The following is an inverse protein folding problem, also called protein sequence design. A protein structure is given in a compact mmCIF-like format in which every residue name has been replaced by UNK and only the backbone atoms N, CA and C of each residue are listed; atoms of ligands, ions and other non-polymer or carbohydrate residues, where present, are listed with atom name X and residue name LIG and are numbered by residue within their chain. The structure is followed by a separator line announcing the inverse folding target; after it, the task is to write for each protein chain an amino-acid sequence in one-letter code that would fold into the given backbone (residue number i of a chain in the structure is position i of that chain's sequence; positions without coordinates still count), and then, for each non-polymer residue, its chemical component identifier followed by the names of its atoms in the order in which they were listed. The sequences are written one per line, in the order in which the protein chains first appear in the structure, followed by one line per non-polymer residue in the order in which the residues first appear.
data_IF_963530152089
#
_entry.id   IF_963530152089
#
_cell.length_a   1.000
_cell.length_b   1.000
_cell.length_c   1.000
_cell.angle_alpha   90.00
_cell.angle_beta   90.00
_cell.angle_gamma   90.00
#
_symmetry.space_group_name_H-M   'P 1'
#
loop_
_entity.id
_entity.type
_entity.pdbx_description
1 polymer ?
#
# COMPACT_ATOMS: atom_id res chain seq x y z
N UNK A 1 57.91 -13.08 37.19
CA UNK A 1 58.18 -11.96 37.70
C UNK A 1 57.47 -11.28 36.11
N UNK A 2 58.01 -11.27 35.40
CA UNK A 2 57.44 -10.41 34.03
C UNK A 2 56.50 -10.68 33.60
N UNK A 3 55.78 -12.09 33.32
CA UNK A 3 54.48 -12.64 33.27
C UNK A 3 53.52 -11.79 33.97
N UNK A 4 54.04 -11.70 35.01
CA UNK A 4 52.61 -11.57 35.77
C UNK A 4 52.68 -9.51 35.60
N UNK A 5 53.69 -8.93 35.53
CA UNK A 5 53.48 -7.48 34.94
C UNK A 5 53.25 -7.32 34.01
N UNK A 6 53.41 -8.05 32.81
CA UNK A 6 52.69 -7.74 31.66
C UNK A 6 51.20 -8.13 31.68
N UNK A 7 50.89 -9.36 32.17
CA UNK A 7 49.24 -9.73 32.61
C UNK A 7 48.54 -8.75 33.54
N UNK A 8 49.03 -8.13 34.01
CA UNK A 8 48.45 -6.16 34.54
C UNK A 8 48.28 -5.85 34.34
N UNK A 9 49.56 -5.38 33.16
CA UNK A 9 49.63 -3.90 32.04
C UNK A 9 48.54 -4.23 31.13
N UNK A 10 48.16 -5.10 30.43
CA UNK A 10 47.48 -5.76 29.56
C UNK A 10 45.60 -5.47 30.73
N UNK A 11 45.55 -5.85 31.84
CA UNK A 11 44.43 -5.61 32.23
C UNK A 11 43.97 -4.03 32.85
N UNK A 12 44.91 -3.72 32.89
CA UNK A 12 44.36 -2.25 33.27
C UNK A 12 44.27 -1.44 32.22
N UNK A 13 45.23 -1.71 30.58
CA UNK A 13 44.61 -1.06 29.68
C UNK A 13 43.08 -1.18 29.30
N UNK A 14 42.77 -2.41 29.25
CA UNK A 14 41.81 -2.79 28.62
C UNK A 14 40.53 -2.79 29.96
N UNK A 15 40.93 -2.39 30.97
CA UNK A 15 39.76 -2.33 32.14
C UNK A 15 39.38 -0.42 31.25
N UNK A 16 39.93 0.17 30.52
CA UNK A 16 40.05 1.76 30.36
C UNK A 16 38.74 1.86 29.18
N UNK A 17 38.85 0.34 28.38
CA UNK A 17 38.16 0.90 27.11
C UNK A 17 37.02 0.01 27.59
N UNK A 18 36.00 0.25 26.64
CA UNK A 18 34.31 -0.44 26.73
C UNK A 18 34.70 -2.06 26.03
N UNK A 19 34.41 -2.96 26.36
CA UNK A 19 33.96 -4.10 25.53
C UNK A 19 33.99 -4.38 23.77
N UNK A 20 33.08 -2.93 23.37
CA UNK A 20 32.37 -2.62 22.15
C UNK A 20 33.47 -2.10 21.02
N UNK A 21 34.57 -1.13 21.83
CA UNK A 21 35.97 -0.88 20.95
C UNK A 21 36.77 -1.85 21.05
N UNK A 22 37.18 -2.46 22.11
CA UNK A 22 38.01 -4.10 22.03
C UNK A 22 37.55 -4.77 20.57
N UNK A 23 36.69 -4.59 20.26
CA UNK A 23 35.41 -5.72 19.48
C UNK A 23 36.09 -4.91 17.66
N UNK A 24 35.62 -3.64 17.97
CA UNK A 24 35.20 -2.86 16.60
C UNK A 24 36.25 -2.23 16.22
N UNK A 25 37.23 -2.07 16.84
CA UNK A 25 37.78 -0.75 16.14
C UNK A 25 40.03 -0.68 16.38
N UNK A 26 40.02 -0.90 17.92
CA UNK A 26 41.59 0.15 18.10
C UNK A 26 42.41 -1.46 18.37
N UNK A 27 42.63 -2.43 17.65
CA UNK A 27 43.70 -3.58 18.17
C UNK A 27 44.93 -2.82 17.98
N UNK A 28 45.03 -2.05 17.04
CA UNK A 28 46.13 -1.69 17.16
C UNK A 28 46.63 -0.69 17.71
N UNK A 29 46.26 0.20 18.39
CA UNK A 29 46.64 1.10 19.05
C UNK A 29 46.49 0.68 20.94
N UNK A 30 45.65 0.25 20.98
CA UNK A 30 45.94 -0.82 22.54
C UNK A 30 47.50 -1.74 22.25
N UNK A 31 48.06 -2.43 21.06
CA UNK A 31 49.05 -2.97 21.22
C UNK A 31 50.38 -1.93 21.23
N UNK A 32 50.32 -1.10 20.88
CA UNK A 32 50.92 -0.45 20.23
C UNK A 32 51.79 0.75 21.73
N UNK A 33 50.54 0.57 22.87
CA UNK A 33 50.41 1.17 23.83
C UNK A 33 50.68 0.56 24.69
N UNK A 34 50.54 -0.81 24.91
CA UNK A 34 51.55 -2.18 25.84
C UNK A 34 52.42 -2.22 25.52
N UNK A 35 52.71 -2.16 24.20
CA UNK A 35 54.29 -2.63 23.80
C UNK A 35 55.02 -1.38 24.59
N UNK A 36 55.15 0.01 24.12
CA UNK A 36 55.92 1.28 24.84
C UNK A 36 55.68 0.87 26.05
N UNK A 37 54.70 0.20 27.05
CA UNK A 37 54.49 0.35 28.53
C UNK A 37 55.49 -1.03 29.10
N UNK A 38 55.43 -2.02 28.24
CA UNK A 38 56.32 -2.91 28.46
C UNK A 38 58.10 -3.12 27.77
N UNK A 39 58.03 -2.48 26.56
CA UNK A 39 59.48 -1.99 26.31
C UNK A 39 60.49 -1.07 27.81
N UNK A 40 60.07 -0.37 28.53
CA UNK A 40 60.40 0.03 29.71
C UNK A 40 61.01 -0.30 30.64
N UNK A 41 60.45 -1.37 30.76
CA UNK A 41 60.97 -2.46 31.46
C UNK A 41 61.94 -3.53 32.10
N UNK A 42 62.81 -3.63 30.74
CA UNK A 42 63.39 -4.98 30.31
C UNK A 42 65.08 -3.93 30.91
N UNK A 43 65.11 -3.07 31.12
CA UNK A 43 66.38 -2.53 31.39
C UNK A 43 66.90 -2.72 32.55
N UNK A 44 66.30 -3.01 33.68
CA UNK A 44 66.86 -3.84 34.64
C UNK A 44 67.02 -5.70 34.85
N UNK A 45 66.63 -5.83 33.88
CA UNK A 45 66.60 -7.65 33.76
C UNK A 45 67.64 -7.93 32.67
N UNK A 46 67.61 -7.17 32.06
CA UNK A 46 68.74 -7.43 30.94
C UNK A 46 68.65 -8.41 30.04
N UNK A 47 67.22 -8.25 29.49
CA UNK A 47 66.41 -8.62 28.24
C UNK A 47 65.53 -7.69 27.27
N UNK A 48 65.24 -8.43 26.04
CA UNK A 48 64.49 -7.23 25.16
C UNK A 48 63.28 -7.85 24.73
N UNK A 49 62.38 -7.25 24.81
CA UNK A 49 60.89 -7.49 24.32
C UNK A 49 60.95 -7.26 22.99
N UNK A 50 60.73 -8.27 21.79
CA UNK A 50 60.51 -8.17 20.57
C UNK A 50 59.26 -7.84 19.97
N UNK A 51 58.33 -8.50 20.31
CA UNK A 51 56.76 -8.47 19.85
C UNK A 51 56.07 -9.07 21.10
N UNK A 52 54.89 -8.39 20.97
CA UNK A 52 54.00 -9.06 21.86
C UNK A 52 52.64 -8.91 21.00
N UNK A 53 51.95 -10.39 21.21
CA UNK A 53 50.51 -10.55 20.62
C UNK A 53 50.02 -11.70 21.44
N UNK A 54 48.17 -11.15 21.24
CA UNK A 54 47.23 -12.07 22.15
C UNK A 54 46.98 -13.38 20.92
N UNK A 55 46.97 -14.78 22.09
CA UNK A 55 46.38 -15.42 21.31
C UNK A 55 45.20 -15.69 21.24
N UNK A 56 44.05 -14.98 21.93
CA UNK A 56 42.63 -15.36 22.11
C UNK A 56 42.35 -14.37 23.13
N UNK A 57 41.22 -13.50 23.00
CA UNK A 57 40.38 -12.81 24.15
C UNK A 57 39.00 -13.52 23.88
N UNK A 58 38.84 -14.26 25.10
CA UNK A 58 37.70 -14.57 25.68
C UNK A 58 36.95 -13.80 26.60
N UNK A 59 35.67 -13.60 25.96
CA UNK A 59 34.34 -12.99 26.86
C UNK A 59 33.88 -13.71 27.76
N UNK A 60 33.73 -13.89 29.12
CA UNK A 60 32.68 -14.55 29.87
C UNK A 60 31.66 -14.53 29.44
N UNK A 61 31.24 -16.00 29.19
CA UNK A 61 29.62 -16.13 28.67
C UNK A 61 28.76 -15.21 29.77
N UNK A 62 28.57 -15.73 30.89
CA UNK A 62 27.83 -14.53 31.83
C UNK A 62 27.49 -13.13 31.69
N UNK A 63 28.32 -11.99 30.57
CA UNK A 63 28.11 -11.08 30.82
C UNK A 63 27.24 -10.89 29.30
N UNK A 64 27.68 -11.87 28.68
CA UNK A 64 26.75 -11.68 27.07
C UNK A 64 25.56 -12.05 27.10
N UNK A 65 24.71 -12.75 27.83
CA UNK A 65 23.73 -13.03 27.93
C UNK A 65 22.81 -11.84 27.97
N UNK A 66 22.98 -10.99 28.70
CA UNK A 66 21.76 -9.50 29.31
C UNK A 66 22.45 -8.74 27.81
N UNK A 67 23.32 -8.47 27.36
CA UNK A 67 23.57 -7.86 26.16
C UNK A 67 22.71 -8.28 24.84
N UNK A 68 23.08 -9.58 24.33
CA UNK A 68 21.97 -10.15 23.31
C UNK A 68 20.69 -9.92 23.87
N UNK A 69 20.48 -10.16 24.74
CA UNK A 69 18.80 -10.20 25.17
C UNK A 69 18.19 -8.56 24.84
N UNK A 70 18.64 -7.62 25.46
CA UNK A 70 18.72 -6.11 24.84
C UNK A 70 18.78 -5.78 23.45
N UNK A 71 19.72 -6.38 22.71
CA UNK A 71 19.99 -6.53 21.35
C UNK A 71 18.81 -7.58 20.67
N UNK A 72 17.97 -8.04 20.79
CA UNK A 72 16.93 -8.66 20.74
C UNK A 72 15.76 -8.04 20.72
N UNK A 73 15.76 -7.45 22.04
CA UNK A 73 14.57 -6.62 22.16
C UNK A 73 14.12 -5.52 21.65
N UNK A 74 15.71 -4.44 21.36
CA UNK A 74 15.68 -3.73 20.60
C UNK A 74 15.47 -3.91 19.22
N UNK A 75 15.84 -5.07 18.36
CA UNK A 75 15.51 -5.16 16.92
C UNK A 75 14.21 -5.96 16.65
N UNK A 76 13.62 -6.24 17.53
CA UNK A 76 11.86 -6.74 17.65
C UNK A 76 11.32 -5.54 17.60
N UNK A 77 11.65 -4.51 18.65
CA UNK A 77 10.94 -3.30 18.19
C UNK A 77 11.16 -2.34 17.41
N UNK A 78 12.16 -2.27 16.79
CA UNK A 78 12.43 -1.33 16.05
C UNK A 78 11.74 -2.09 14.65
N UNK A 79 11.96 -3.58 14.45
CA UNK A 79 10.98 -4.30 13.46
C UNK A 79 9.50 -4.34 13.51
N UNK A 80 9.17 -3.98 14.58
CA UNK A 80 7.36 -3.57 15.02
C UNK A 80 7.32 -1.95 14.89
N UNK A 81 8.07 -1.06 14.76
CA UNK A 81 7.58 0.44 14.35
C UNK A 81 7.64 0.21 12.61
N UNK A 82 8.73 -0.71 12.10
CA UNK A 82 8.72 -0.02 10.76
C UNK A 82 7.36 -1.09 10.02
N UNK A 83 6.86 -2.17 10.91
CA UNK A 83 5.67 -2.82 10.29
C UNK A 83 4.55 -2.40 10.66
N UNK A 84 4.04 -1.58 11.54
CA UNK A 84 3.36 -0.49 12.12
C UNK A 84 3.14 0.69 10.90
N UNK A 85 4.39 1.53 10.56
CA UNK A 85 4.39 2.56 9.54
C UNK A 85 4.09 1.77 8.26
N UNK A 86 4.43 0.80 7.81
CA UNK A 86 3.95 0.23 6.59
C UNK A 86 2.51 0.00 6.35
N UNK A 87 1.66 -0.47 7.68
CA UNK A 87 0.62 -0.88 8.12
C UNK A 87 -0.27 0.51 7.61
N UNK A 88 -0.07 1.64 8.43
CA UNK A 88 -0.80 2.97 8.81
C UNK A 88 -0.27 3.18 7.17
N UNK A 89 0.17 3.19 6.55
CA UNK A 89 1.03 3.59 5.11
C UNK A 89 -0.13 2.65 3.99
N UNK A 90 0.02 1.69 4.33
CA UNK A 90 -0.85 0.86 3.06
C UNK A 90 -2.57 1.38 3.97
N UNK A 91 -2.94 1.32 4.75
CA UNK A 91 -4.92 1.65 5.02
C UNK A 91 -4.72 3.32 4.48
N UNK A 92 -3.40 3.99 4.19
CA UNK A 92 -3.97 5.44 3.77
C UNK A 92 -3.91 5.29 2.72
N UNK A 93 -3.20 4.69 2.09
CA UNK A 93 -2.94 4.49 0.83
C UNK A 93 -4.61 3.47 0.20
N UNK A 94 -4.86 2.90 0.46
CA UNK A 94 -6.23 1.86 0.22
C UNK A 94 -7.17 2.88 0.70
N UNK A 95 -7.66 3.53 1.67
CA UNK A 95 -8.08 4.76 1.64
C UNK A 95 -8.38 5.69 0.64
N UNK A 96 -7.22 6.29 0.44
CA UNK A 96 -7.49 7.46 -0.40
C UNK A 96 -7.53 6.83 -2.15
N UNK A 97 -6.99 5.78 -2.40
CA UNK A 97 -7.14 5.17 -3.06
C UNK A 97 -8.97 4.96 -3.65
N UNK A 98 -9.58 4.39 -2.83
CA UNK A 98 -11.03 3.65 -2.26
C UNK A 98 -11.86 5.07 -3.01
N UNK A 99 -11.59 6.39 -1.87
CA UNK A 99 -11.80 7.41 -2.21
C UNK A 99 -11.81 7.98 -3.83
N UNK A 100 -10.72 7.92 -3.93
CA UNK A 100 -10.84 8.28 -5.76
C UNK A 100 -11.61 7.44 -6.75
N UNK A 101 -11.34 6.30 -6.18
CA UNK A 101 -12.31 5.32 -7.10
C UNK A 101 -14.35 5.75 -7.09
N UNK A 102 -14.35 6.20 -5.82
CA UNK A 102 -15.81 6.15 -5.77
C UNK A 102 -15.84 7.73 -6.74
N UNK A 103 -15.02 8.51 -6.27
CA UNK A 103 -15.27 10.02 -7.04
C UNK A 103 -15.27 9.90 -8.45
N UNK A 104 -14.37 8.97 -9.21
CA UNK A 104 -14.36 8.87 -10.48
C UNK A 104 -15.66 8.02 -10.87
N UNK A 105 -16.22 6.78 -10.22
CA UNK A 105 -17.86 6.35 -10.82
C UNK A 105 -18.40 7.20 -10.68
N UNK A 106 -18.73 8.03 -9.46
CA UNK A 106 -19.65 9.34 -9.54
C UNK A 106 -19.87 9.81 -10.86
N UNK A 107 -18.35 10.61 -10.83
CA UNK A 107 -18.45 11.49 -12.47
C UNK A 107 -18.81 11.24 -13.09
N UNK A 108 -18.07 9.70 -13.71
CA UNK A 108 -18.47 8.99 -14.56
C UNK A 108 -20.39 9.10 -14.77
N UNK A 109 -21.17 8.00 -13.86
CA UNK A 109 -22.17 8.31 -13.93
C UNK A 109 -22.92 9.03 -14.04
N UNK A 110 -22.51 10.27 -13.69
CA UNK A 110 -23.40 11.43 -13.86
C UNK A 110 -23.03 12.22 -15.44
N UNK A 111 -21.82 12.00 -15.85
CA UNK A 111 -21.48 12.77 -16.71
C UNK A 111 -22.35 11.68 -18.05
N UNK A 112 -22.66 10.00 -17.97
CA UNK A 112 -22.92 9.23 -18.69
C UNK A 112 -24.60 10.12 -18.54
N UNK A 113 -25.42 10.06 -17.26
CA UNK A 113 -26.91 10.41 -17.04
C UNK A 113 -26.92 11.57 -18.43
N UNK A 114 -26.17 12.84 -17.77
CA UNK A 114 -26.09 14.18 -18.67
C UNK A 114 -25.92 13.98 -20.50
N UNK A 115 -24.95 13.32 -20.68
CA UNK A 115 -24.90 12.24 -21.90
C UNK A 115 -26.80 11.65 -22.57
N UNK A 116 -26.83 11.04 -21.56
CA UNK A 116 -28.16 10.57 -21.69
C UNK A 116 -29.35 11.73 -21.80
N UNK A 117 -29.51 12.02 -21.02
CA UNK A 117 -30.64 13.22 -21.08
C UNK A 117 -30.62 13.84 -22.09
N UNK A 118 -29.07 14.36 -22.68
CA UNK A 118 -29.29 15.43 -23.65
C UNK A 118 -29.62 14.47 -24.81
N UNK A 119 -29.13 13.31 -25.29
CA UNK A 119 -29.54 12.47 -26.09
C UNK A 119 -30.93 12.16 -26.76
N UNK A 120 -31.82 11.85 -25.31
CA UNK A 120 -33.23 11.92 -25.12
C UNK A 120 -34.01 12.80 -25.26
N UNK A 121 -33.38 13.91 -25.50
CA UNK A 121 -33.79 15.62 -25.20
C UNK A 121 -33.85 15.86 -26.98
N UNK A 122 -32.67 15.42 -27.38
CA UNK A 122 -32.54 15.87 -29.30
C UNK A 122 -33.64 14.76 -29.53
N UNK A 123 -33.45 13.38 -29.46
CA UNK A 123 -34.41 12.17 -30.15
C UNK A 123 -36.09 12.96 -29.79
N UNK A 124 -36.13 13.81 -28.76
CA UNK A 124 -37.67 14.02 -28.13
C UNK A 124 -37.76 15.31 -29.41
N UNK A 125 -36.98 16.50 -29.26
CA UNK A 125 -36.84 17.29 -30.21
C UNK A 125 -36.73 16.68 -31.92
N UNK A 126 -36.40 16.21 -32.25
CA UNK A 126 -36.65 15.55 -33.56
C UNK A 126 -37.60 15.03 -34.08
N UNK A 127 -38.45 14.15 -32.96
CA UNK A 127 -39.34 13.54 -32.66
C UNK A 127 -40.79 14.26 -33.28
N UNK A 128 -40.56 15.91 -32.28
CA UNK A 128 -41.83 16.53 -32.01
C UNK A 128 -41.71 17.30 -33.24
N UNK A 129 -40.51 17.83 -34.01
CA UNK A 129 -40.13 17.89 -35.01
C UNK A 129 -40.80 17.45 -36.58
N UNK A 130 -40.36 16.35 -36.35
CA UNK A 130 -41.06 15.57 -37.61
C UNK A 130 -42.69 15.13 -37.52
N UNK A 131 -42.71 14.94 -35.69
CA UNK A 131 -44.48 15.11 -35.83
C UNK A 131 -45.47 16.18 -36.10
N UNK A 132 -44.70 17.17 -36.01
CA UNK A 132 -45.47 18.29 -35.90
C UNK A 132 -45.68 18.79 -37.63
N UNK A 133 -45.10 18.10 -38.72
CA UNK A 133 -45.32 17.60 -40.00
C UNK A 133 -46.75 17.61 -40.02
N UNK A 134 -47.40 16.37 -39.75
CA UNK A 134 -48.21 15.82 -39.72
C UNK A 134 -49.13 14.88 -38.88
N UNK A 135 -49.69 15.64 -38.08
CA UNK A 135 -50.12 15.20 -37.00
C UNK A 135 -51.29 13.97 -36.87
N UNK A 136 -52.13 14.37 -37.74
CA UNK A 136 -53.13 12.86 -38.23
C UNK A 136 -52.12 11.51 -38.36
N UNK A 137 -51.30 11.72 -39.77
CA UNK A 137 -50.42 10.93 -39.87
C UNK A 137 -49.61 9.96 -38.80
N UNK A 138 -48.86 10.64 -38.19
CA UNK A 138 -48.62 10.53 -36.59
C UNK A 138 -49.24 9.43 -36.17
N UNK A 139 -50.52 10.30 -35.56
CA UNK A 139 -51.52 9.66 -34.34
C UNK A 139 -52.25 7.91 -35.07
N UNK A 140 -51.94 7.83 -36.46
CA UNK A 140 -51.86 6.44 -37.19
C UNK A 140 -50.86 5.77 -37.25
N UNK A 141 -49.74 6.23 -37.45
CA UNK A 141 -48.51 5.27 -37.20
C UNK A 141 -48.32 4.96 -36.03
N UNK A 142 -48.32 5.65 -35.22
CA UNK A 142 -48.31 5.04 -33.80
C UNK A 142 -49.33 4.15 -32.95
N UNK A 143 -50.72 4.40 -33.66
CA UNK A 143 -51.50 3.05 -32.92
C UNK A 143 -51.09 1.69 -34.37
N UNK A 144 -50.39 2.10 -34.90
CA UNK A 144 -50.24 0.62 -36.06
C UNK A 144 -49.06 0.18 -35.34
N UNK A 145 -47.92 1.10 -35.09
CA UNK A 145 -46.86 0.24 -34.32
C UNK A 145 -46.68 -0.37 -32.69
N UNK A 146 -47.84 0.25 -32.11
CA UNK A 146 -48.42 -0.01 -31.27
C UNK A 146 -49.36 -1.20 -30.66
N UNK A 147 -49.76 -1.38 -31.53
CA UNK A 147 -50.45 -2.65 -32.56
C UNK A 147 -49.33 -3.80 -32.68
N UNK A 148 -48.59 -3.23 -33.52
CA UNK A 148 -47.87 -4.36 -33.91
C UNK A 148 -46.57 -4.64 -32.78
N UNK A 149 -45.91 -4.10 -32.03
CA UNK A 149 -45.73 -4.66 -30.48
C UNK A 149 -46.63 -5.06 -29.54
N UNK A 150 -47.70 -5.28 -29.25
CA UNK A 150 -48.40 -5.79 -28.60
C UNK A 150 -49.01 -7.07 -29.16
N UNK A 151 -48.82 -7.18 -29.82
CA UNK A 151 -48.98 -9.08 -31.07
C UNK A 151 -47.76 -9.42 -31.40
N UNK A 152 -46.76 -9.11 -30.98
CA UNK A 152 -45.22 -9.66 -30.95
C UNK A 152 -45.12 -10.83 -29.79
N UNK A 153 -46.30 -10.79 -28.67
CA UNK A 153 -45.58 -11.87 -27.56
C UNK A 153 -46.71 -13.67 -27.68
N UNK A 154 -45.93 -14.42 -27.77
CA UNK A 154 -46.94 -15.49 -27.86
C UNK A 154 -48.16 -15.17 -26.25
N UNK A 155 -48.48 -14.97 -25.94
CA UNK A 155 -49.77 -14.62 -24.72
C UNK A 155 -50.46 -13.87 -25.20
N UNK A 156 -51.80 -13.84 -25.95
CA UNK A 156 -52.24 -13.34 -26.82
C UNK A 156 -53.47 -13.05 -26.01
N UNK A 157 -53.82 -12.53 -24.90
CA UNK A 157 -55.07 -12.58 -24.32
C UNK A 157 -55.21 -11.25 -23.60
N UNK A 158 -55.85 -10.06 -24.48
CA UNK A 158 -55.65 -8.65 -24.57
C UNK A 158 -57.47 -8.68 -23.86
N UNK A 159 -57.75 -8.65 -22.93
CA UNK A 159 -58.97 -8.08 -22.83
C UNK A 159 -59.64 -6.27 -22.65
N UNK A 160 -60.02 -5.93 -23.73
CA UNK A 160 -60.35 -4.52 -23.81
C UNK A 160 -61.99 -4.56 -24.52
N UNK A 161 -62.56 -3.72 -24.14
CA UNK A 161 -63.69 -3.52 -24.75
C UNK A 161 -63.20 -2.76 -26.45
N UNK A 162 -64.22 -3.59 -26.69
CA UNK A 162 -64.24 -3.02 -28.64
C UNK A 162 -63.97 -1.88 -28.95
N UNK A 163 -64.82 -0.57 -27.64
CA UNK A 163 -65.17 0.97 -27.84
C UNK A 163 -63.85 1.80 -27.59
N UNK A 164 -62.75 0.94 -27.32
CA UNK A 164 -61.44 1.66 -26.71
C UNK A 164 -60.85 2.28 -28.01
N UNK A 165 -60.11 3.81 -27.19
CA UNK A 165 -59.46 4.84 -28.22
C UNK A 165 -58.33 3.95 -28.80
N UNK A 166 -58.26 2.50 -27.82
CA UNK A 166 -56.70 1.80 -28.68
C UNK A 166 -56.91 1.60 -29.97
N UNK A 167 -58.48 1.05 -30.46
CA UNK A 167 -59.30 0.42 -31.72
C UNK A 167 -59.43 1.55 -33.09
N UNK A 168 -59.18 2.75 -32.58
CA UNK A 168 -59.86 3.56 -33.03
C UNK A 168 -59.50 3.65 -35.03
N UNK A 169 -58.41 3.72 -34.98
CA UNK A 169 -57.86 3.46 -36.63
C UNK A 169 -57.90 2.33 -37.11
N UNK A 170 -58.64 1.35 -35.99
CA UNK A 170 -58.40 -0.24 -36.58
C UNK A 170 -59.86 -0.48 -37.10
N UNK A 171 -61.08 0.01 -36.61
CA UNK A 171 -62.07 -0.38 -36.87
C UNK A 171 -62.72 1.27 -37.93
N UNK A 172 -62.20 2.46 -37.66
CA UNK A 172 -62.39 3.48 -38.85
C UNK A 172 -61.25 3.91 -39.02
N UNK A 173 -60.81 3.79 -40.96
CA UNK A 173 -59.59 3.90 -41.45
C UNK A 173 -59.21 5.94 -41.99
N UNK A 174 -60.49 6.32 -41.39
CA UNK A 174 -60.20 8.20 -41.11
C UNK A 174 -60.25 8.47 -39.99
N UNK A 175 -60.36 7.94 -39.16
CA UNK A 175 -60.06 8.16 -37.53
C UNK A 175 -61.08 9.31 -37.03
N UNK A 176 -62.10 9.08 -37.56
CA UNK A 176 -63.57 9.69 -37.11
C UNK A 176 -64.69 8.77 -36.39
#
# INVERSE_FOLDING_TARGET
LLEQRITRALRDEFGKKTVQEVVAGDRGEIFDAVASTISQLPQELGVTVVDIRTKRIDLPEEVSHSVYERMRAERLRVAKDFRARGEEAAERISATADREREVILANAYRDAEIIRGEGDAQATETYAAAFSKDKEFYAMYRSLSAYQNSFSGQKDILLISPDSDFFKYFNHPQGR
#
